data_IF_244917525987
#
_entry.id   IF_244917525987
#
_cell.length_a   1.000
_cell.length_b   1.000
_cell.length_c   1.000
_cell.angle_alpha   90.00
_cell.angle_beta   90.00
_cell.angle_gamma   90.00
#
_symmetry.space_group_name_H-M   'P 1'
#
loop_
_entity.id
_entity.type
_entity.pdbx_description
1 polymer ?
#
# COMPACT_ATOMS: atom_id res chain seq x y z
N UNK A 1 -0.15 11.00 -10.34
CA UNK A 1 -0.35 11.48 -9.20
C UNK A 1 0.74 12.41 -8.69
N UNK A 2 0.66 13.64 -8.42
CA UNK A 2 1.86 14.22 -7.71
C UNK A 2 2.37 13.46 -6.22
N UNK A 3 3.36 13.46 -6.09
CA UNK A 3 3.80 12.62 -4.61
C UNK A 3 3.58 13.82 -3.52
N UNK A 4 3.38 13.67 -2.36
CA UNK A 4 3.11 14.57 -1.40
C UNK A 4 4.57 15.33 -0.40
N UNK A 5 4.06 16.64 -1.40
CA UNK A 5 5.78 17.33 -1.02
C UNK A 5 5.89 17.46 0.45
N UNK A 6 5.19 17.36 1.19
CA UNK A 6 4.76 17.25 3.06
C UNK A 6 6.42 16.11 3.11
N UNK A 7 6.67 15.31 2.46
CA UNK A 7 7.65 14.08 2.80
C UNK A 7 9.00 15.45 2.68
N UNK A 8 8.89 15.91 1.34
CA UNK A 8 10.16 16.73 0.94
C UNK A 8 10.34 17.51 2.10
N UNK A 9 9.37 18.53 2.30
CA UNK A 9 9.25 19.47 3.29
C UNK A 9 9.76 19.10 4.62
N UNK A 10 9.52 18.16 5.52
CA UNK A 10 9.54 17.86 7.13
C UNK A 10 10.64 16.77 7.11
N UNK A 11 10.95 15.52 6.11
CA UNK A 11 12.07 14.66 6.49
C UNK A 11 13.12 15.25 5.58
N UNK A 12 12.76 15.80 4.19
CA UNK A 12 14.16 15.72 3.07
C UNK A 12 14.06 14.86 2.12
N UNK A 13 13.35 14.01 2.04
CA UNK A 13 13.46 13.01 1.59
C UNK A 13 12.65 13.11 0.01
N UNK A 14 13.24 12.91 -0.83
CA UNK A 14 12.72 13.01 -2.18
C UNK A 14 11.93 11.59 -2.90
N UNK A 15 10.71 11.31 -2.43
CA UNK A 15 10.05 9.96 -2.62
C UNK A 15 10.08 9.65 -3.96
N UNK A 16 10.32 8.40 -4.58
CA UNK A 16 10.09 7.71 -6.06
C UNK A 16 8.53 7.93 -6.03
N UNK A 17 7.55 7.25 -5.29
CA UNK A 17 6.45 7.07 -5.39
C UNK A 17 5.32 8.42 -4.70
N UNK A 18 4.32 8.05 -4.08
CA UNK A 18 3.20 8.30 -3.52
C UNK A 18 3.35 7.78 -2.30
N UNK A 19 3.58 7.38 -1.51
CA UNK A 19 4.18 7.07 -0.14
C UNK A 19 5.80 6.75 0.17
N UNK A 20 6.41 7.37 0.81
CA UNK A 20 7.72 6.78 0.57
C UNK A 20 7.79 5.55 1.20
N UNK A 21 9.03 3.93 0.96
CA UNK A 21 8.95 2.77 1.80
C UNK A 21 9.44 2.80 3.16
N UNK A 22 9.65 2.03 4.22
CA UNK A 22 9.69 2.09 5.77
C UNK A 22 11.61 2.70 5.33
N UNK A 23 12.65 2.07 4.18
CA UNK A 23 13.82 2.40 4.32
C UNK A 23 13.80 3.84 3.65
N UNK A 24 13.31 4.26 3.25
CA UNK A 24 13.03 5.67 2.59
C UNK A 24 12.78 6.71 3.40
N UNK A 25 12.06 6.21 4.47
CA UNK A 25 11.76 7.10 5.66
C UNK A 25 12.64 7.31 6.42
N UNK A 26 13.59 6.19 6.60
CA UNK A 26 14.84 6.52 7.23
C UNK A 26 16.14 7.36 6.41
N UNK A 27 15.91 7.31 5.32
CA UNK A 27 17.21 7.35 4.36
C UNK A 27 18.58 6.47 4.51
N UNK A 28 17.81 5.16 4.85
CA UNK A 28 19.24 4.14 4.67
C UNK A 28 18.72 3.28 3.17
N UNK A 29 19.71 2.64 3.49
CA UNK A 29 19.89 1.55 2.23
C UNK A 29 19.05 0.73 2.60
N UNK A 30 18.35 -0.76 1.63
CA UNK A 30 17.56 -1.30 1.72
C UNK A 30 18.76 -2.41 2.56
N UNK A 31 19.57 -2.76 1.89
CA UNK A 31 20.74 -4.04 2.48
C UNK A 31 21.16 -3.32 3.97
N UNK A 32 20.50 -2.53 4.75
CA UNK A 32 21.04 -2.10 6.05
C UNK A 32 20.60 -2.50 6.94
N UNK A 33 21.28 -4.09 7.66
CA UNK A 33 20.24 -4.69 8.56
C UNK A 33 21.06 -4.43 10.39
N UNK A 34 22.07 -3.48 10.00
CA UNK A 34 22.41 -3.00 11.49
C UNK A 34 20.99 -2.47 12.47
N UNK A 35 20.87 -2.70 13.40
CA UNK A 35 19.80 -2.47 14.56
C UNK A 35 20.19 -1.16 14.78
N UNK A 36 21.63 -0.97 14.83
CA UNK A 36 22.25 0.60 15.39
C UNK A 36 21.89 1.42 14.88
N UNK A 37 22.08 1.39 13.22
CA UNK A 37 22.08 1.96 12.23
C UNK A 37 20.64 2.88 11.85
N UNK A 38 20.18 1.64 12.03
CA UNK A 38 18.43 2.02 12.30
C UNK A 38 18.19 3.00 13.15
N UNK A 39 17.87 2.42 14.44
CA UNK A 39 18.03 3.07 15.67
C UNK A 39 18.83 4.64 15.38
N UNK A 40 19.52 5.00 15.13
CA UNK A 40 20.37 6.55 14.83
C UNK A 40 19.68 7.34 13.69
N UNK A 41 18.75 6.48 12.34
CA UNK A 41 18.23 6.86 11.65
C UNK A 41 17.25 7.43 12.61
N UNK A 42 16.13 6.53 12.97
CA UNK A 42 15.02 7.13 13.40
C UNK A 42 15.20 8.12 14.52
N UNK A 43 16.18 7.95 15.25
CA UNK A 43 16.35 9.04 16.18
C UNK A 43 16.38 10.67 15.68
N UNK A 44 17.25 10.23 14.61
CA UNK A 44 17.61 11.57 13.80
C UNK A 44 16.30 12.00 13.30
N UNK A 45 15.17 11.49 12.39
CA UNK A 45 13.78 11.84 12.06
C UNK A 45 13.19 12.01 12.87
N UNK A 46 13.17 11.63 13.85
CA UNK A 46 12.42 11.83 14.90
C UNK A 46 12.69 13.81 15.22
N UNK A 47 14.01 13.72 15.76
CA UNK A 47 14.65 14.86 16.29
C UNK A 47 13.81 16.09 14.86
N UNK A 48 13.94 15.75 13.60
CA UNK A 48 13.49 16.54 12.67
C UNK A 48 12.11 17.25 12.81
N UNK A 49 11.55 16.18 12.86
CA UNK A 49 10.11 16.08 12.76
C UNK A 49 9.75 17.16 14.39
N UNK A 50 10.13 16.62 15.73
CA UNK A 50 10.15 17.91 16.90
C UNK A 50 10.83 19.47 16.66
N UNK A 51 11.50 19.69 16.17
CA UNK A 51 11.88 20.83 15.70
C UNK A 51 11.33 21.76 15.12
N UNK A 52 10.37 21.15 14.40
CA UNK A 52 8.88 21.47 13.61
C UNK A 52 7.77 22.35 14.28
N UNK A 53 8.10 22.84 14.75
CA UNK A 53 6.89 23.77 15.48
C UNK A 53 5.72 24.30 14.81
N UNK A 54 5.02 23.63 13.73
CA UNK A 54 4.02 23.96 12.77
C UNK A 54 2.37 23.59 13.65
N UNK A 55 1.72 24.52 13.75
CA UNK A 55 -0.26 24.06 14.32
C UNK A 55 -0.34 23.30 13.31
N UNK A 56 -0.35 24.22 12.03
CA UNK A 56 -1.18 24.10 10.29
C UNK A 56 -0.93 22.36 10.14
N UNK A 57 0.28 21.69 9.94
CA UNK A 57 0.75 20.35 10.26
C UNK A 57 0.97 19.29 11.21
N UNK A 58 -0.32 19.80 12.17
CA UNK A 58 0.02 18.72 13.54
C UNK A 58 -0.11 17.33 13.03
N UNK A 59 -1.43 17.43 12.88
CA UNK A 59 -1.64 16.10 12.24
C UNK A 59 -1.02 14.95 11.47
N UNK A 60 -0.13 15.41 10.38
CA UNK A 60 0.35 14.85 9.42
C UNK A 60 1.69 14.25 10.52
N UNK A 61 2.58 15.62 10.98
CA UNK A 61 3.69 15.44 12.11
C UNK A 61 3.69 14.28 12.84
N UNK A 62 1.91 14.36 13.22
CA UNK A 62 1.57 13.36 14.52
C UNK A 62 1.32 11.59 13.81
N UNK A 63 1.03 11.58 12.72
CA UNK A 63 0.84 10.52 11.93
C UNK A 63 2.80 10.07 11.26
N UNK A 64 3.55 11.16 11.00
CA UNK A 64 5.03 10.61 10.41
C UNK A 64 5.55 10.04 11.82
N UNK A 65 5.40 10.30 13.04
CA UNK A 65 5.95 9.87 13.97
C UNK A 65 5.39 8.54 14.92
N UNK A 66 4.14 8.05 14.20
CA UNK A 66 3.42 6.84 14.53
C UNK A 66 4.33 5.75 13.26
N UNK A 67 4.54 6.49 12.14
CA UNK A 67 4.71 5.87 11.04
C UNK A 67 6.27 5.33 11.18
N UNK A 68 7.05 6.45 11.56
CA UNK A 68 8.48 6.35 11.61
C UNK A 68 8.93 5.30 13.28
N UNK A 69 7.40 5.05 14.06
CA UNK A 69 8.08 4.20 15.14
C UNK A 69 7.49 2.22 14.70
N UNK A 70 6.67 2.42 13.97
CA UNK A 70 6.21 1.22 12.94
C UNK A 70 7.66 0.80 12.16
N UNK A 71 7.78 1.56 11.60
CA UNK A 71 8.87 1.32 10.33
C UNK A 71 10.39 0.79 11.52
N UNK A 72 10.77 1.33 12.49
CA UNK A 72 11.44 0.62 13.30
C UNK A 72 11.29 -0.27 14.15
N UNK A 73 10.37 -0.65 14.60
CA UNK A 73 9.68 -1.68 15.13
C UNK A 73 9.32 -2.75 13.96
N UNK A 74 9.75 -2.61 12.57
CA UNK A 74 9.56 -4.07 11.59
C UNK A 74 11.01 -4.09 11.43
N UNK A 75 11.87 -3.25 10.92
CA UNK A 75 13.37 -3.34 10.46
C UNK A 75 14.18 -3.90 11.61
N UNK A 76 14.18 -3.56 12.80
CA UNK A 76 14.39 -3.87 13.82
C UNK A 76 14.31 -5.64 13.95
N UNK A 77 13.25 -5.82 14.12
CA UNK A 77 13.33 -7.47 14.17
C UNK A 77 13.20 -8.24 12.76
N UNK A 78 13.87 -9.23 12.73
CA UNK A 78 14.63 -9.68 11.53
C UNK A 78 13.65 -10.23 10.86
N UNK A 79 12.71 -10.66 11.26
CA UNK A 79 11.75 -12.19 11.13
C UNK A 79 10.35 -11.10 10.22
N UNK A 80 10.07 -9.67 11.31
CA UNK A 80 9.41 -8.88 10.60
C UNK A 80 9.62 -7.96 9.07
N UNK A 81 11.14 -7.95 9.28
CA UNK A 81 11.67 -7.18 7.58
C UNK A 81 11.63 -8.33 6.86
N UNK A 82 11.96 -9.42 7.09
CA UNK A 82 12.14 -10.44 5.79
C UNK A 82 10.74 -10.80 5.23
N UNK A 83 9.37 -10.59 6.25
CA UNK A 83 8.49 -10.55 5.81
C UNK A 83 8.03 -9.14 4.57
N UNK A 84 7.95 -7.98 5.35
CA UNK A 84 7.70 -6.66 5.26
C UNK A 84 8.97 -6.95 3.40
N UNK A 85 9.97 -6.93 3.35
CA UNK A 85 11.17 -7.09 2.39
C UNK A 85 9.84 -8.37 1.19
N UNK A 86 9.49 -9.06 1.61
CA UNK A 86 8.81 -9.79 0.98
C UNK A 86 7.49 -9.04 0.27
N UNK A 87 6.87 -8.55 1.10
CA UNK A 87 5.83 -7.55 0.24
C UNK A 87 6.23 -6.67 -0.62
N UNK A 88 7.69 -6.01 -0.25
CA UNK A 88 7.82 -4.99 -0.98
C UNK A 88 8.40 -5.90 -2.61
N UNK A 89 8.92 -7.05 -2.61
CA UNK A 89 9.45 -7.44 -3.69
C UNK A 89 7.72 -7.93 -4.59
N UNK A 90 6.46 -8.58 -3.93
CA UNK A 90 5.55 -8.88 -4.51
C UNK A 90 4.98 -7.67 -5.07
N UNK A 91 5.30 -6.46 -4.46
CA UNK A 91 4.29 -5.40 -5.24
C UNK A 91 5.65 -4.99 -6.51
N UNK A 92 6.61 -4.53 -6.29
CA UNK A 92 7.55 -4.04 -7.50
C UNK A 92 7.45 -5.54 -8.34
N UNK A 93 6.93 -6.97 -8.25
CA UNK A 93 7.03 -7.46 -8.96
C UNK A 93 6.13 -7.49 -9.96
N UNK A 94 4.49 -6.78 -9.39
CA UNK A 94 3.38 -6.98 -9.76
C UNK A 94 3.93 -5.76 -10.74
N UNK A 95 3.83 -4.80 -10.34
CA UNK A 95 3.82 -3.00 -11.13
C UNK A 95 5.31 -3.59 -12.13
N UNK A 96 5.95 -4.51 -12.26
CA UNK A 96 6.47 -4.81 -13.27
C UNK A 96 6.13 -5.87 -14.76
N UNK A 97 5.13 -6.32 -13.88
CA UNK A 97 4.71 -7.50 -14.46
C UNK A 97 3.50 -6.99 -15.58
N UNK A 98 2.61 -5.58 -14.81
CA UNK A 98 1.81 -5.02 -15.49
C UNK A 98 2.62 -4.17 -17.04
N UNK A 99 3.97 -3.47 -16.63
CA UNK A 99 4.51 -2.89 -17.15
C UNK A 99 5.30 -3.43 -18.67
N UNK A 100 5.79 -5.08 -17.93
CA UNK A 100 6.13 -5.54 -19.58
C UNK A 100 4.94 -6.32 -20.04
N UNK A 101 3.81 -6.52 -19.26
CA UNK A 101 2.81 -7.14 -19.92
C UNK A 101 1.73 -6.47 -20.83
N UNK A 102 2.49 -5.15 -20.66
CA UNK A 102 1.59 -4.08 -22.03
C UNK A 102 2.51 -3.83 -23.04
N UNK A 103 3.88 -4.48 -23.25
CA UNK A 103 4.76 -4.66 -24.47
C UNK A 103 5.06 -5.84 -24.86
N UNK A 104 4.34 -6.78 -23.89
CA UNK A 104 4.52 -8.18 -24.62
C UNK A 104 2.83 -7.99 -25.44
N UNK A 105 2.04 -7.41 -25.93
CA UNK A 105 1.05 -7.36 -26.84
C UNK A 105 2.02 -7.05 -28.04
N UNK A 106 3.28 -6.60 -28.22
CA UNK A 106 3.68 -6.28 -29.85
C UNK A 106 3.95 -8.06 -30.08
N UNK A 107 4.00 -9.17 -29.59
CA UNK A 107 4.76 -10.22 -30.27
C UNK A 107 5.92 -10.29 -29.71
N UNK A 108 7.08 -9.43 -30.59
CA UNK A 108 8.34 -9.39 -30.64
C UNK A 108 8.91 -8.49 -29.50
N UNK A 109 10.40 -9.06 -29.16
CA UNK A 109 11.04 -8.12 -28.29
C UNK A 109 11.96 -8.12 -28.43
N UNK A 110 13.07 -6.83 -29.32
CA UNK A 110 13.78 -7.34 -29.28
C UNK A 110 15.03 -6.72 -28.47
N UNK A 111 16.33 -7.17 -28.42
CA UNK A 111 17.62 -7.38 -27.40
C UNK A 111 17.28 -5.47 -26.58
N UNK A 112 17.38 -4.62 -27.62
CA UNK A 112 17.40 -3.21 -26.71
C UNK A 112 16.42 -2.92 -25.66
N UNK A 113 14.89 -3.54 -26.23
CA UNK A 113 13.94 -3.42 -25.05
C UNK A 113 13.83 -4.41 -24.00
N UNK A 114 14.80 -5.70 -23.91
CA UNK A 114 14.58 -6.67 -23.59
C UNK A 114 15.68 -6.02 -22.03
N UNK A 115 16.84 -5.66 -22.51
CA UNK A 115 17.50 -4.46 -21.69
C UNK A 115 17.01 -3.75 -20.49
N UNK A 116 16.76 -2.93 -21.59
CA UNK A 116 15.96 -1.81 -20.79
C UNK A 116 14.64 -2.34 -19.72
N UNK A 117 13.80 -3.26 -20.09
CA UNK A 117 13.21 -3.89 -19.17
C UNK A 117 13.63 -4.48 -18.17
N UNK A 118 14.42 -5.03 -18.29
CA UNK A 118 15.89 -5.52 -16.76
C UNK A 118 16.10 -4.54 -16.36
N UNK A 119 16.36 -3.12 -16.93
CA UNK A 119 17.38 -2.39 -15.93
C UNK A 119 16.01 -1.11 -15.24
N UNK A 120 14.98 -1.38 -15.75
CA UNK A 120 13.36 -0.88 -15.42
C UNK A 120 13.47 -1.51 -13.89
N UNK A 121 12.93 -2.97 -14.01
CA UNK A 121 12.67 -3.68 -13.06
C UNK A 121 14.16 -4.04 -11.89
N UNK A 122 15.22 -3.51 -12.46
CA UNK A 122 16.48 -3.62 -11.39
C UNK A 122 16.11 -2.26 -10.75
N UNK A 123 15.68 -1.24 -11.36
CA UNK A 123 15.32 0.47 -10.80
C UNK A 123 13.85 0.15 -9.73
N UNK A 124 13.53 -0.79 -10.13
CA UNK A 124 12.17 -0.72 -8.86
C UNK A 124 12.30 -2.19 -7.98
N UNK A 125 14.03 -2.22 -8.09
CA UNK A 125 14.21 -3.13 -6.68
C UNK A 125 14.31 -4.64 -7.15
N UNK A 126 14.06 -4.81 -8.16
CA UNK A 126 13.77 -6.43 -8.49
C UNK A 126 15.67 -6.96 -9.33
N UNK A 127 16.24 -8.33 -8.37
CA UNK A 127 17.06 -8.62 -8.82
C UNK A 127 17.10 -9.07 -10.52
N UNK A 128 18.16 -8.62 -10.89
CA UNK A 128 18.32 -9.10 -12.45
C UNK A 128 17.46 -10.21 -13.37
N UNK A 129 18.12 -11.29 -12.30
CA UNK A 129 17.15 -12.70 -12.34
C UNK A 129 15.99 -12.54 -12.29
N UNK A 130 15.38 -12.32 -11.47
CA UNK A 130 14.06 -11.71 -11.11
C UNK A 130 13.54 -11.38 -12.53
N UNK A 131 13.97 -10.12 -12.53
CA UNK A 131 13.31 -9.69 -13.92
C UNK A 131 13.33 -10.68 -15.08
N UNK A 132 14.66 -10.44 -15.51
CA UNK A 132 14.56 -11.85 -16.16
C UNK A 132 13.81 -13.04 -16.30
N UNK A 133 13.37 -13.53 -15.38
CA UNK A 133 12.25 -14.69 -15.10
C UNK A 133 11.21 -14.00 -15.42
N UNK A 134 10.92 -12.97 -14.71
CA UNK A 134 9.22 -12.68 -15.04
C UNK A 134 9.04 -12.36 -16.43
N UNK A 135 10.25 -12.01 -17.08
CA UNK A 135 9.97 -11.30 -18.25
C UNK A 135 9.78 -12.50 -19.32
N UNK A 136 10.60 -13.50 -19.68
CA UNK A 136 10.43 -14.92 -19.57
C UNK A 136 8.67 -15.33 -19.70
N UNK A 137 8.53 -15.36 -17.74
CA UNK A 137 7.47 -15.95 -17.98
C UNK A 137 6.36 -15.41 -18.66
N UNK A 138 6.16 -14.12 -18.48
CA UNK A 138 5.30 -12.91 -19.09
C UNK A 138 5.47 -13.05 -21.10
N UNK A 139 6.56 -13.37 -21.34
CA UNK A 139 6.66 -13.82 -22.91
C UNK A 139 5.92 -15.15 -23.22
N UNK A 140 6.34 -16.26 -22.27
CA UNK A 140 5.73 -17.41 -23.15
C UNK A 140 3.92 -17.40 -22.38
N UNK A 141 3.65 -16.59 -21.93
CA UNK A 141 1.92 -16.55 -21.39
C UNK A 141 1.16 -16.03 -22.42
N UNK A 142 2.41 -14.58 -22.97
CA UNK A 142 1.58 -13.79 -24.38
C UNK A 142 2.08 -14.46 -25.59
N UNK A 143 2.70 -15.53 -25.36
CA UNK A 143 3.35 -16.16 -26.84
C UNK A 143 4.07 -15.16 -27.70
N UNK A 144 4.95 -14.10 -26.81
CA UNK A 144 6.10 -13.21 -27.33
C UNK A 144 7.44 -14.11 -27.81
N UNK A 145 8.20 -14.01 -28.99
CA UNK A 145 9.42 -14.15 -29.20
C UNK A 145 10.40 -13.08 -28.58
N UNK A 146 11.05 -13.47 -27.64
CA UNK A 146 12.36 -12.41 -27.20
C UNK A 146 13.36 -12.58 -28.35
N UNK A 147 14.57 -11.71 -28.52
CA UNK A 147 15.63 -12.25 -29.33
C UNK A 147 16.72 -12.20 -28.19
N UNK A 148 16.77 -13.45 -27.56
CA UNK A 148 17.87 -13.54 -26.48
C UNK A 148 19.10 -13.61 -26.73
N UNK A 149 19.94 -12.76 -26.54
CA UNK A 149 21.60 -12.90 -27.19
C UNK A 149 22.42 -13.99 -27.50
N UNK A 150 21.70 -15.01 -26.75
CA UNK A 150 22.13 -16.29 -26.98
C UNK A 150 21.62 -17.55 -28.08
N UNK A 151 21.13 -17.16 -28.80
CA UNK A 151 20.96 -17.48 -30.17
C UNK A 151 22.92 -17.91 -30.41
N UNK A 152 23.71 -18.76 -30.31
CA UNK A 152 24.55 -18.73 -30.71
C UNK A 152 24.69 -18.37 -31.99
N UNK A 153 25.49 -17.81 -33.30
CA UNK A 153 24.80 -17.92 -34.45
C UNK A 153 25.27 -19.25 -34.92
N UNK A 154 24.24 -19.40 -36.07
CA UNK A 154 23.59 -20.74 -36.14
C UNK A 154 25.31 -20.72 -37.06
N UNK A 155 25.78 -22.12 -36.79
CA UNK A 155 27.48 -23.25 -36.49
C UNK A 155 27.47 -22.63 -38.20
N UNK A 156 28.43 -21.58 -38.12
CA UNK A 156 28.57 -21.60 -39.88
C UNK A 156 28.01 -22.35 -40.70
N UNK A 157 28.05 -22.58 -41.57
CA UNK A 157 27.94 -23.39 -43.12
C UNK A 157 28.90 -24.24 -43.29
N UNK A 158 28.88 -25.51 -42.52
CA UNK A 158 30.64 -25.84 -43.36
C UNK A 158 30.84 -26.08 -44.18
N UNK A 159 32.09 -25.24 -44.35
CA UNK A 159 32.67 -25.11 -45.50
C UNK A 159 33.02 -26.09 -46.70
N UNK A 160 32.09 -26.17 -47.65
CA UNK A 160 32.17 -26.78 -48.68
C UNK A 160 33.53 -27.17 -48.53
N UNK A 161 33.26 -29.34 -48.79
CA UNK A 161 34.56 -29.27 -49.28
C UNK A 161 35.81 -29.26 -50.09
N UNK A 162 36.57 -28.75 -49.37
CA UNK A 162 37.72 -28.09 -49.89
C UNK A 162 38.01 -28.95 -51.26
N UNK A 163 37.42 -28.28 -52.60
CA UNK A 163 38.04 -29.10 -53.62
C UNK A 163 39.61 -28.52 -53.67
N UNK A 164 40.48 -30.21 -53.90
CA UNK A 164 41.87 -30.21 -54.02
C UNK A 164 42.44 -28.96 -54.90
N UNK A 165 42.99 -28.53 -54.65
CA UNK A 165 43.61 -27.49 -55.21
C UNK A 165 45.06 -27.78 -56.03
N UNK A 166 44.96 -28.09 -57.13
CA UNK A 166 46.09 -28.59 -58.06
C UNK A 166 47.40 -28.20 -57.32
N UNK A 167 48.65 -28.64 -57.46
CA UNK A 167 49.87 -28.52 -57.05
C UNK A 167 50.06 -27.05 -57.62
N UNK A 168 51.15 -26.04 -57.08
CA UNK A 168 51.66 -24.91 -57.64
C UNK A 168 52.49 -24.72 -58.03
N UNK A 169 52.75 -24.22 -59.97
CA UNK A 169 53.99 -24.25 -60.49
C UNK A 169 55.19 -24.05 -59.54
N UNK A 170 56.51 -24.32 -60.21
CA UNK A 170 58.11 -23.69 -59.35
C UNK A 170 58.04 -22.17 -59.41
N UNK A 171 58.36 -21.56 -57.93
CA UNK A 171 58.26 -20.54 -57.55
C UNK A 171 59.66 -19.45 -58.85
N UNK A 172 59.25 -18.78 -59.70
CA UNK A 172 60.16 -17.60 -59.91
C UNK A 172 60.55 -16.49 -58.74
N UNK A 173 61.58 -16.36 -58.84
CA UNK A 173 62.15 -15.50 -57.60
C UNK A 173 62.00 -14.09 -57.65
N UNK A 174 61.07 -13.70 -56.86
CA UNK A 174 61.31 -12.20 -56.68
C UNK A 174 61.76 -12.21 -55.18
N UNK A 175 62.91 -10.54 -55.43
CA UNK A 175 63.59 -9.67 -54.93
C UNK A 175 63.00 -9.60 -53.34
N UNK A 176 64.01 -9.75 -51.81
CA UNK A 176 63.90 -9.19 -50.88
C UNK A 176 63.48 -7.82 -51.02
N UNK A 177 62.98 -6.75 -50.28
CA UNK A 177 63.24 -5.80 -49.92
C UNK A 177 63.43 -5.93 -48.32
N UNK A 178 64.19 -5.32 -47.64
CA UNK A 178 64.13 -4.85 -46.74
C UNK A 178 63.36 -4.16 -45.75
N UNK A 179 62.56 -4.31 -45.22
CA UNK A 179 61.85 -3.55 -44.53
C UNK A 179 61.90 -3.83 -43.10
N UNK A 180 62.62 -2.52 -42.40
CA UNK A 180 63.06 -2.47 -41.15
C UNK A 180 62.46 -2.48 -39.53
N UNK A 181 62.51 -3.25 -38.82
CA UNK A 181 61.93 -3.59 -37.64
C UNK A 181 61.45 -2.48 -36.61
N UNK A 182 59.98 -2.37 -36.20
CA UNK A 182 60.23 -1.76 -34.83
C UNK A 182 60.18 -2.36 -33.56
N UNK A 183 60.60 -1.69 -32.73
CA UNK A 183 61.26 -2.52 -31.58
C UNK A 183 60.25 -2.67 -30.28
N UNK A 184 60.82 -3.74 -29.16
CA UNK A 184 59.77 -4.55 -28.25
C UNK A 184 59.24 -3.44 -27.32
N UNK A 185 57.76 -3.59 -26.92
CA UNK A 185 57.04 -2.95 -25.92
C UNK A 185 57.40 -3.65 -24.52
N UNK A 186 58.31 -3.17 -23.66
CA UNK A 186 58.24 -3.60 -22.82
C UNK A 186 57.06 -4.13 -22.01
N UNK A 187 57.26 -5.70 -21.10
CA UNK A 187 57.11 -6.33 -20.34
C UNK A 187 56.58 -6.01 -19.06
N UNK A 188 55.43 -5.89 -18.34
CA UNK A 188 55.24 -5.42 -17.03
C UNK A 188 55.18 -6.93 -15.89
N UNK A 189 56.48 -6.52 -14.91
CA UNK A 189 56.58 -7.37 -14.01
C UNK A 189 54.91 -8.33 -12.91
N UNK A 190 54.83 -9.27 -13.09
CA UNK A 190 54.05 -10.15 -12.93
C UNK A 190 54.60 -10.08 -11.13
N UNK A 191 53.58 -10.16 -10.15
CA UNK A 191 53.39 -10.00 -8.62
C UNK A 191 53.52 -11.31 -8.15
N UNK A 192 54.40 -12.21 -7.86
CA UNK A 192 53.86 -13.55 -7.76
C UNK A 192 53.73 -12.79 -5.79
N UNK A 193 52.20 -13.35 -5.40
CA UNK A 193 52.01 -13.88 -3.91
C UNK A 193 51.73 -14.84 -4.01
N UNK A 194 52.70 -15.36 -2.69
CA UNK A 194 52.84 -16.78 -2.19
C UNK A 194 51.58 -16.89 -1.18
N UNK A 195 50.90 -17.84 -1.64
CA UNK A 195 49.67 -18.44 -0.90
C UNK A 195 50.33 -19.50 0.57
N UNK A 196 49.95 -19.08 1.66
CA UNK A 196 50.52 -20.05 2.64
C UNK A 196 49.85 -21.12 2.81
N UNK A 197 50.30 -21.96 3.19
CA UNK A 197 49.90 -23.65 3.19
C UNK A 197 48.91 -23.55 4.28
N UNK A 198 48.11 -24.31 4.08
CA UNK A 198 47.25 -25.40 5.25
C UNK A 198 47.04 -25.05 6.75
N UNK A 199 45.80 -24.78 6.94
CA UNK A 199 45.07 -25.01 8.48
C UNK A 199 43.83 -25.60 8.25
N UNK A 200 43.80 -26.82 8.62
CA UNK A 200 43.12 -28.30 8.52
C UNK A 200 41.96 -27.64 10.06
N UNK A 201 41.08 -27.31 9.84
CA UNK A 201 40.19 -27.08 11.13
C UNK A 201 39.04 -28.11 10.65
N UNK A 202 39.24 -29.22 11.51
CA UNK A 202 38.38 -30.14 12.64
C UNK A 202 37.01 -29.75 12.49
N UNK A 203 36.42 -30.70 12.08
CA UNK A 203 35.10 -30.65 12.45
C UNK A 203 34.40 -31.34 13.96
N UNK A 204 33.95 -30.85 14.13
CA UNK A 204 33.04 -31.04 15.37
C UNK A 204 32.26 -32.19 15.26
N UNK A 205 32.31 -33.50 15.39
CA UNK A 205 31.09 -34.30 15.53
C UNK A 205 29.84 -34.14 16.40
N UNK A 206 28.98 -33.28 16.17
CA UNK A 206 27.73 -33.46 16.95
C UNK A 206 27.18 -34.51 17.08
N UNK A 207 27.17 -35.44 17.73
CA UNK A 207 26.85 -36.25 18.90
C UNK A 207 26.77 -35.53 19.88
N UNK A 208 25.46 -36.25 20.80
CA UNK A 208 25.30 -36.42 22.33
C UNK A 208 24.57 -34.86 22.54
N UNK A 209 23.44 -34.48 22.38
CA UNK A 209 22.13 -34.42 23.35
C UNK A 209 21.67 -34.90 24.07
N UNK A 210 21.96 -35.17 25.28
CA UNK A 210 21.43 -35.77 26.30
C UNK A 210 19.80 -35.14 26.58
N UNK A 211 18.81 -36.26 26.89
CA UNK A 211 17.86 -36.11 27.17
C UNK A 211 17.70 -35.69 28.88
N UNK A 212 17.29 -34.75 28.98
CA UNK A 212 16.90 -34.63 30.53
C UNK A 212 15.98 -35.42 30.89
N UNK A 213 16.36 -36.30 32.08
CA UNK A 213 15.36 -37.21 32.63
C UNK A 213 14.25 -36.57 33.27
N UNK A 214 12.98 -37.04 32.74
CA UNK A 214 11.88 -37.32 33.39
C UNK A 214 12.22 -37.18 35.11
N UNK A 215 11.67 -35.75 35.61
CA UNK A 215 11.92 -35.78 37.37
C UNK A 215 10.76 -35.44 37.88
N UNK A 216 9.98 -35.97 39.01
CA UNK A 216 8.70 -35.43 39.56
C UNK A 216 9.41 -34.75 40.72
N UNK A 217 8.37 -33.18 40.53
CA UNK A 217 8.35 -32.33 41.79
C UNK A 217 6.57 -32.19 41.86
N UNK A 218 6.45 -32.84 42.84
CA UNK A 218 5.10 -32.70 43.16
C UNK A 218 4.47 -31.75 44.22
N UNK A 219 3.04 -31.75 44.55
CA UNK A 219 2.42 -31.09 45.31
C UNK A 219 2.95 -29.62 46.20
N UNK A 220 1.99 -28.75 46.12
CA UNK A 220 1.71 -27.99 46.92
C UNK A 220 1.02 -26.62 46.39
N UNK A 221 0.06 -26.06 46.65
CA UNK A 221 -0.92 -26.25 47.39
C UNK A 221 -2.28 -25.28 46.42
N UNK A 222 -3.38 -25.56 46.96
CA UNK A 222 -4.60 -24.48 46.35
C UNK A 222 -4.88 -23.14 46.84
N UNK A 223 -3.99 -22.16 46.10
CA UNK A 223 -4.48 -20.77 46.38
C UNK A 223 -6.06 -20.72 46.14
N UNK A 224 -6.99 -20.79 47.02
CA UNK A 224 -8.09 -19.48 47.11
C UNK A 224 -7.55 -18.52 46.57
N UNK A 225 -8.38 -18.26 45.14
CA UNK A 225 -8.81 -16.91 44.53
C UNK A 225 -9.88 -15.83 45.12
N UNK A 226 -9.14 -15.55 46.42
CA UNK A 226 -10.09 -14.22 46.86
C UNK A 226 -10.56 -13.43 45.98
N UNK A 227 -11.75 -13.04 45.43
CA UNK A 227 -12.37 -12.35 45.09
C UNK A 227 -12.05 -10.71 45.51
N UNK A 228 -11.52 -10.04 44.57
CA UNK A 228 -10.42 -8.67 44.54
C UNK A 228 -11.70 -7.96 43.77
N UNK A 229 -12.76 -8.03 44.42
CA UNK A 229 -13.74 -6.34 44.48
C UNK A 229 -13.24 -5.12 44.37
N UNK A 230 -12.29 -4.88 43.22
CA UNK A 230 -11.48 -3.59 42.73
C UNK A 230 -12.88 -2.50 42.17
N UNK A 231 -13.39 -1.93 43.55
CA UNK A 231 -13.87 -0.70 43.76
C UNK A 231 -13.35 0.01 43.02
N UNK A 232 -13.18 0.63 41.22
CA UNK A 232 -12.69 2.01 40.85
C UNK A 232 -13.94 2.85 41.06
N UNK A 233 -13.48 3.47 42.65
CA UNK A 233 -13.75 4.87 42.57
C UNK A 233 -13.48 5.72 41.49
N UNK A 234 -14.41 6.08 40.31
CA UNK A 234 -13.79 7.37 39.19
C UNK A 234 -13.74 8.45 40.10
N UNK A 235 -12.55 8.58 41.04
CA UNK A 235 -12.29 10.27 41.05
C UNK A 235 -12.73 10.53 39.36
N UNK A 236 -13.53 12.04 39.64
CA UNK A 236 -14.10 12.28 39.11
C UNK A 236 -13.02 13.68 38.96
N UNK A 237 -12.48 13.81 37.15
CA UNK A 237 -11.71 14.96 36.92
C UNK A 237 -11.69 15.94 37.67
N UNK A 238 -10.83 16.81 38.35
CA UNK A 238 -10.84 18.27 38.54
C UNK A 238 -11.68 18.65 37.53
N UNK A 239 -12.68 20.32 38.35
CA UNK A 239 -13.06 20.79 37.17
C UNK A 239 -12.39 22.19 36.81
N UNK A 240 -12.26 22.05 35.07
CA UNK A 240 -11.35 22.96 34.48
C UNK A 240 -11.30 24.40 35.52
N UNK A 241 -10.69 25.53 35.22
CA UNK A 241 -10.34 26.88 36.31
C UNK A 241 -11.04 27.62 35.93
N UNK A 242 -12.16 28.35 36.35
CA UNK A 242 -13.13 29.25 35.73
C UNK A 242 -12.79 29.95 35.03
N UNK A 243 -12.79 30.53 34.04
CA UNK A 243 -11.94 31.55 32.87
C UNK A 243 -12.97 32.69 33.42
N UNK A 244 -11.79 33.68 34.12
CA UNK A 244 -12.72 34.78 34.82
C UNK A 244 -13.21 35.72 33.81
N UNK A 245 -14.16 36.37 33.90
CA UNK A 245 -15.46 36.82 32.98
C UNK A 245 -14.64 38.56 33.52
N UNK A 246 -13.87 38.89 33.07
CA UNK A 246 -12.83 40.09 33.04
C UNK A 246 -13.85 41.27 31.76
N UNK A 247 -14.42 42.15 32.02
CA UNK A 247 -14.70 43.02 30.64
C UNK A 247 -13.85 43.96 30.38
N UNK A 248 -13.44 43.15 28.65
CA UNK A 248 -12.54 43.28 27.78
C UNK A 248 -13.27 44.84 27.05
N UNK A 249 -12.53 46.25 27.92
CA UNK A 249 -12.16 47.60 26.65
C UNK A 249 -12.96 47.80 25.59
N UNK A 250 -14.58 49.04 26.18
CA UNK A 250 -14.45 49.48 25.16
C UNK A 250 -13.35 51.21 24.89
N UNK A 251 -12.60 50.97 24.01
CA UNK A 251 -11.76 52.02 23.08
C UNK A 251 -12.04 52.36 21.93
N UNK A 252 -12.53 53.10 21.42
CA UNK A 252 -12.15 53.88 21.05
C UNK A 252 -10.92 54.54 20.06
N UNK A 253 -11.53 54.85 18.90
CA UNK A 253 -11.25 55.78 17.79
C UNK A 253 -9.85 55.22 17.08
N UNK A 254 -9.68 54.86 16.07
CA UNK A 254 -7.89 55.02 15.65
C UNK A 254 -8.73 55.14 14.26
N UNK A 255 -8.73 56.03 13.38
CA UNK A 255 -8.72 56.75 12.14
C UNK A 255 -7.86 55.88 10.84
N UNK A 256 -8.77 55.34 9.76
CA UNK A 256 -7.39 54.71 8.69
C UNK A 256 -6.54 55.90 8.06
N UNK A 257 -5.67 55.65 7.48
CA UNK A 257 -4.68 56.55 7.05
C UNK A 257 -5.40 56.73 5.52
N UNK A 258 -5.07 57.82 4.99
CA UNK A 258 -5.06 58.31 3.75
C UNK A 258 -3.44 58.38 3.13
N UNK A 259 -3.96 57.03 2.24
CA UNK A 259 -2.92 57.16 0.90
C UNK A 259 -3.47 56.70 0.05
N UNK A 260 -3.58 57.30 -1.27
CA UNK A 260 -4.06 56.72 -2.70
C UNK A 260 -5.25 57.22 -3.68
N UNK A 261 -5.67 58.46 -3.73
CA UNK A 261 -6.22 58.81 -4.96
C UNK A 261 -5.10 58.57 -6.02
N UNK A 262 -5.44 58.17 -6.51
CA UNK A 262 -5.27 57.72 -8.33
C UNK A 262 -6.62 58.37 -9.20
N UNK A 263 -6.84 59.87 -9.60
CA UNK A 263 -7.44 60.21 -10.53
C UNK A 263 -6.88 59.84 -11.71
N UNK A 264 -8.22 60.00 -12.91
CA UNK A 264 -7.41 60.03 -14.28
C UNK A 264 -8.04 58.43 -15.32
N UNK A 265 -9.00 58.35 -15.54
CA UNK A 265 -9.60 57.82 -16.79
C UNK A 265 -11.40 57.65 -17.09
N UNK A 266 -11.74 58.60 -17.13
CA UNK A 266 -13.03 58.56 -17.46
C UNK A 266 -13.15 58.73 -18.96
N UNK A 267 -12.89 57.31 -19.57
CA UNK A 267 -13.41 56.70 -21.17
C UNK A 267 -14.74 56.77 -20.84
N UNK A 268 -15.68 57.21 -21.29
CA UNK A 268 -17.29 57.15 -21.36
C UNK A 268 -16.90 56.13 -22.66
N UNK A 269 -17.17 54.70 -22.65
CA UNK A 269 -17.76 53.93 -23.21
C UNK A 269 -19.32 53.81 -22.93
N UNK A 270 -20.12 54.68 -23.85
CA UNK A 270 -21.90 54.32 -23.84
C UNK A 270 -22.23 53.18 -23.66
N UNK A 271 -22.62 52.76 -22.01
CA UNK A 271 -23.35 51.43 -21.64
C UNK A 271 -24.19 51.66 -22.52
N UNK A 272 -24.48 50.52 -23.20
CA UNK A 272 -26.00 50.01 -23.70
C UNK A 272 -26.71 49.63 -22.42
N UNK A 273 -28.21 50.01 -22.71
CA UNK A 273 -28.80 49.99 -21.50
C UNK A 273 -28.69 48.31 -21.42
N UNK A 274 -28.86 48.41 -20.05
CA UNK A 274 -28.82 46.96 -19.05
C UNK A 274 -29.96 45.71 -19.84
N UNK A 275 -29.58 44.72 -20.27
CA UNK A 275 -30.58 44.03 -21.26
C UNK A 275 -31.66 43.42 -20.05
N UNK A 276 -32.95 43.15 -20.94
CA UNK A 276 -33.90 43.58 -19.54
C UNK A 276 -33.84 42.07 -18.96
N UNK A 277 -34.27 42.77 -17.50
CA UNK A 277 -34.16 41.94 -16.36
C UNK A 277 -34.49 40.29 -16.15
N UNK A 278 -35.21 39.71 -17.57
CA UNK A 278 -36.26 38.42 -17.45
C UNK A 278 -35.32 37.03 -17.17
N UNK A 279 -34.05 37.06 -17.10
CA UNK A 279 -33.97 35.80 -16.74
C UNK A 279 -32.83 36.02 -15.24
N UNK A 280 -33.08 36.78 -14.46
CA UNK A 280 -31.98 36.95 -13.12
C UNK A 280 -32.85 36.07 -12.14
N UNK A 281 -34.19 35.80 -11.74
CA UNK A 281 -35.02 34.77 -11.43
C UNK A 281 -34.62 33.40 -10.69
N UNK A 282 -34.57 33.07 -12.53
CA UNK A 282 -34.13 31.53 -12.75
C UNK A 282 -32.74 30.95 -11.87
N UNK A 283 -31.67 31.88 -12.24
CA UNK A 283 -30.34 31.60 -11.71
C UNK A 283 -29.82 31.98 -9.79
N UNK A 284 -31.19 32.48 -9.38
CA UNK A 284 -30.87 32.72 -7.85
C UNK A 284 -31.98 31.60 -7.09
N UNK A 285 -32.55 30.31 -7.96
CA UNK A 285 -32.95 29.12 -7.36
C UNK A 285 -32.17 28.13 -7.63
N UNK A 286 -31.56 28.52 -8.61
CA UNK A 286 -30.08 27.14 -8.80
C UNK A 286 -29.46 26.80 -7.92
N UNK A 287 -28.52 27.75 -7.16
CA UNK A 287 -27.89 27.61 -5.97
C UNK A 287 -28.65 26.64 -4.91
N UNK A 288 -29.42 27.35 -4.15
CA UNK A 288 -29.47 25.96 -2.66
C UNK A 288 -29.59 25.16 -3.78
N UNK A 289 -30.37 24.69 -5.11
CA UNK A 289 -30.60 23.48 -5.44
C UNK A 289 -29.48 22.68 -5.72
N UNK A 290 -28.28 22.81 -6.24
CA UNK A 290 -26.61 22.58 -6.24
C UNK A 290 -26.49 22.32 -5.29
N UNK A 291 -26.36 23.19 -3.92
CA UNK A 291 -26.18 22.63 -3.01
C UNK A 291 -26.44 21.59 -1.98
N UNK A 292 -27.95 21.21 -1.84
CA UNK A 292 -28.88 20.08 -1.72
C UNK A 292 -28.29 18.66 -2.06
N UNK A 293 -27.97 19.29 -3.19
CA UNK A 293 -27.68 18.16 -4.22
C UNK A 293 -25.95 17.75 -3.87
N UNK A 294 -25.43 18.47 -3.82
CA UNK A 294 -23.96 17.90 -3.37
C UNK A 294 -24.19 17.81 -1.87
N UNK A 295 -24.60 18.12 -1.05
CA UNK A 295 -24.94 16.97 0.04
C UNK A 295 -24.95 16.00 0.22
N UNK A 296 -26.24 16.11 -0.61
CA UNK A 296 -26.66 14.31 -0.35
C UNK A 296 -25.70 13.30 -1.31
N UNK A 297 -24.96 13.96 -2.20
CA UNK A 297 -23.89 12.81 -2.72
C UNK A 297 -22.92 12.67 -1.90
N UNK A 298 -22.79 13.79 -0.98
CA UNK A 298 -21.33 13.62 0.25
C UNK A 298 -21.88 12.47 1.59
N UNK A 299 -23.18 12.50 1.70
CA UNK A 299 -23.74 11.61 2.54
C UNK A 299 -23.65 10.48 1.72
N UNK A 300 -24.00 10.11 0.73
CA UNK A 300 -24.13 9.12 -0.07
C UNK A 300 -23.12 8.11 -0.37
N UNK A 301 -21.76 8.66 -0.36
CA UNK A 301 -20.64 8.82 -0.57
C UNK A 301 -19.96 8.26 1.11
N UNK A 302 -20.46 8.65 1.94
CA UNK A 302 -19.96 8.14 3.08
C UNK A 302 -20.83 7.26 3.59
N UNK A 303 -21.89 7.06 3.07
CA UNK A 303 -22.35 5.49 3.25
C UNK A 303 -21.88 4.61 2.62
N UNK A 304 -21.19 5.01 1.59
CA UNK A 304 -20.60 4.02 0.03
C UNK A 304 -19.60 3.40 1.22
N UNK A 305 -18.40 4.49 1.70
CA UNK A 305 -17.41 4.13 2.61
C UNK A 305 -17.62 3.30 3.98
N UNK A 306 -18.89 3.52 4.19
CA UNK A 306 -18.52 2.74 5.80
C UNK A 306 -19.38 1.61 5.08
N UNK A 307 -20.19 0.95 4.54
CA UNK A 307 -20.60 -0.34 3.78
C UNK A 307 -19.05 -1.28 3.22
N UNK A 308 -18.19 -0.23 2.48
CA UNK A 308 -16.87 -1.02 2.05
C UNK A 308 -16.11 -1.05 3.53
N UNK A 309 -16.12 -0.46 4.39
CA UNK A 309 -15.73 -0.99 5.86
C UNK A 309 -15.65 -2.07 6.19
N UNK A 310 -17.30 -1.94 6.68
CA UNK A 310 -17.81 -3.63 6.80
C UNK A 310 -18.11 -4.51 6.30
N UNK A 311 -17.68 -4.20 4.76
CA UNK A 311 -17.04 -5.60 3.76
C UNK A 311 -15.59 -5.84 4.31
N UNK A 312 -14.77 -5.16 4.44
CA UNK A 312 -13.40 -5.19 4.75
C UNK A 312 -13.08 -6.52 5.91
N UNK A 313 -13.63 -5.51 6.85
CA UNK A 313 -14.25 -6.74 8.23
C UNK A 313 -14.54 -8.06 7.95
N UNK A 314 -15.97 -8.19 7.01
CA UNK A 314 -16.10 -9.45 6.90
C UNK A 314 -15.02 -10.15 5.62
N UNK A 315 -14.30 -9.56 5.50
CA UNK A 315 -13.07 -10.29 4.21
C UNK A 315 -11.88 -10.16 5.17
N UNK A 316 -12.26 -10.11 6.37
CA UNK A 316 -11.05 -10.33 6.91
C UNK A 316 -11.58 -11.17 8.27
N UNK A 317 -13.05 -11.34 8.71
CA UNK A 317 -13.31 -12.67 9.05
C UNK A 317 -12.80 -13.80 8.16
N UNK A 318 -13.06 -14.06 7.05
CA UNK A 318 -12.94 -15.09 6.25
C UNK A 318 -11.21 -15.92 6.55
N UNK A 319 -10.45 -15.08 6.18
CA UNK A 319 -8.92 -15.40 6.73
C UNK A 319 -8.78 -16.03 8.00
N UNK A 320 -9.46 -15.65 9.03
CA UNK A 320 -9.66 -16.61 10.46
C UNK A 320 -10.69 -17.75 10.57
N UNK A 321 -11.56 -18.28 9.19
CA UNK A 321 -12.32 -19.42 8.82
C UNK A 321 -11.44 -20.73 8.17
N UNK A 322 -10.63 -21.02 8.73
CA UNK A 322 -9.66 -21.97 7.82
C UNK A 322 -11.02 -23.02 6.92
N UNK A 323 -10.34 -22.98 5.43
CA UNK A 323 -11.69 -24.18 4.91
C UNK A 323 -11.20 -25.21 5.72
N UNK A 324 -12.51 -26.01 5.36
CA UNK A 324 -12.91 -27.26 6.24
C UNK A 324 -12.01 -28.56 6.46
N UNK A 325 -10.73 -28.29 6.14
CA UNK A 325 -9.32 -29.54 5.59
C UNK A 325 -8.64 -30.23 7.38
N UNK A 326 -9.93 -29.83 7.74
CA UNK A 326 -9.53 -31.18 8.97
C UNK A 326 -8.77 -31.03 10.01
N UNK A 327 -8.33 -30.01 10.25
CA UNK A 327 -7.08 -29.21 11.17
C UNK A 327 -6.89 -28.62 12.12
N UNK A 328 -7.83 -27.43 11.95
CA UNK A 328 -7.89 -26.82 13.13
C UNK A 328 -8.73 -26.34 13.97
N UNK A 329 -8.65 -26.09 15.24
CA UNK A 329 -9.17 -25.97 16.52
C UNK A 329 -9.97 -25.05 16.48
N UNK A 330 -11.44 -24.54 16.00
CA UNK A 330 -11.82 -23.42 15.57
C UNK A 330 -11.49 -22.98 16.71
N UNK A 331 -10.88 -21.83 17.53
CA UNK A 331 -10.71 -20.96 18.49
C UNK A 331 -12.13 -19.96 18.37
N UNK A 332 -12.97 -19.92 19.55
CA UNK A 332 -14.16 -19.41 19.65
C UNK A 332 -13.56 -17.82 19.34
N UNK A 333 -12.41 -17.22 19.66
CA UNK A 333 -11.83 -16.04 19.40
C UNK A 333 -10.59 -15.93 18.64
N UNK A 334 -10.27 -14.75 18.43
CA UNK A 334 -9.50 -14.21 17.39
C UNK A 334 -8.50 -13.43 18.35
N UNK A 335 -6.98 -13.72 18.48
CA UNK A 335 -6.43 -12.38 19.02
C UNK A 335 -7.24 -12.02 20.33
N UNK A 336 -8.13 -13.12 21.19
CA UNK A 336 -8.93 -12.44 22.56
C UNK A 336 -10.30 -11.78 21.84
N UNK A 337 -10.74 -11.41 20.91
CA UNK A 337 -12.26 -10.97 20.04
C UNK A 337 -12.94 -12.01 19.82
N UNK A 338 -14.42 -11.99 20.46
CA UNK A 338 -15.12 -13.14 20.18
C UNK A 338 -15.27 -12.77 18.72
N UNK A 339 -16.45 -13.84 18.04
CA UNK A 339 -16.46 -13.67 16.93
C UNK A 339 -17.77 -13.03 16.54
N UNK A 340 -18.65 -13.24 18.49
CA UNK A 340 -19.93 -12.36 17.95
C UNK A 340 -19.26 -10.81 17.76
N UNK A 341 -18.30 -10.29 18.65
CA UNK A 341 -17.91 -8.82 19.13
C UNK A 341 -17.59 -8.22 17.55
N UNK A 342 -16.75 -9.34 16.71
CA UNK A 342 -16.70 -8.88 15.36
C UNK A 342 -17.96 -8.47 14.66
N UNK A 343 -19.11 -9.78 14.14
CA UNK A 343 -20.49 -9.20 13.70
C UNK A 343 -21.14 -7.88 14.24
N UNK A 344 -21.04 -8.18 15.49
CA UNK A 344 -21.65 -6.77 16.15
C UNK A 344 -21.00 -5.50 15.64
N UNK A 345 -19.78 -5.50 15.59
CA UNK A 345 -18.91 -4.34 14.76
C UNK A 345 -19.59 -4.45 13.21
N UNK A 346 -19.18 -5.23 12.72
CA UNK A 346 -19.72 -5.37 11.21
C UNK A 346 -21.36 -5.22 11.21
N UNK A 347 -21.98 -5.35 11.99
CA UNK A 347 -24.07 -5.19 12.68
C UNK A 347 -23.96 -3.82 12.43
N UNK A 348 -23.02 -3.06 13.06
CA UNK A 348 -23.28 -1.49 13.19
C UNK A 348 -22.83 -0.73 12.73
N UNK A 349 -21.87 -1.30 11.89
CA UNK A 349 -21.52 -0.08 10.86
C UNK A 349 -21.81 -0.46 9.74
N UNK A 350 -22.60 -0.90 9.30
CA UNK A 350 -23.83 -1.58 8.02
C UNK A 350 -25.31 -0.55 8.53
N UNK A 351 -25.61 -1.02 9.74
CA UNK A 351 -26.46 -0.10 10.79
C UNK A 351 -26.45 1.45 9.87
N UNK A 352 -25.11 1.86 10.49
CA UNK A 352 -24.95 3.68 10.06
C UNK A 352 -24.35 3.87 9.11
N UNK A 353 -24.25 2.90 7.71
CA UNK A 353 -24.01 2.91 6.33
C UNK A 353 -25.88 3.09 6.30
N UNK A 354 -26.60 2.22 6.53
CA UNK A 354 -27.73 2.45 6.15
C UNK A 354 -28.90 4.08 6.63
N UNK A 355 -28.28 4.42 7.49
CA UNK A 355 -29.02 5.55 7.95
C UNK A 355 -28.31 6.45 6.84
N UNK A 356 -27.12 6.20 6.71
CA UNK A 356 -26.68 7.23 5.69
C UNK A 356 -27.11 7.86 4.34
N UNK A 357 -27.55 6.19 3.67
CA UNK A 357 -28.20 5.89 2.29
C UNK A 357 -30.28 6.56 2.68
N UNK A 358 -30.20 6.31 3.26
CA UNK A 358 -32.15 7.15 4.21
C UNK A 358 -31.92 8.16 4.16
N UNK A 359 -30.79 9.15 4.77
CA UNK A 359 -30.70 10.05 4.93
C UNK A 359 -30.05 11.04 3.67
N UNK A 360 -29.43 10.45 2.66
CA UNK A 360 -29.26 10.87 1.41
C UNK A 360 -30.65 10.82 0.49
N UNK A 361 -31.67 9.73 0.62
CA UNK A 361 -32.78 9.41 0.07
C UNK A 361 -33.67 10.77 0.52
N UNK A 362 -34.00 10.63 1.62
CA UNK A 362 -34.85 11.28 1.99
C UNK A 362 -34.48 13.16 1.51
N UNK A 363 -33.11 13.66 1.67
CA UNK A 363 -32.77 14.54 0.89
C UNK A 363 -32.74 15.22 0.14
N UNK A 364 -32.59 14.07 -1.04
CA UNK A 364 -32.95 14.24 -2.50
C UNK A 364 -34.40 13.96 -3.10
N UNK A 365 -35.52 13.29 -2.37
CA UNK A 365 -36.31 12.93 -2.42
C UNK A 365 -37.33 14.38 -3.19
N UNK A 366 -37.12 15.60 -2.53
CA UNK A 366 -37.45 17.00 -2.99
C UNK A 366 -37.01 17.63 -3.83
N UNK A 367 -35.53 17.17 -4.76
CA UNK A 367 -35.49 17.77 -5.67
C UNK A 367 -35.31 17.06 -7.15
N UNK A 368 -35.77 17.75 -8.04
CA UNK A 368 -35.82 17.41 -9.55
C UNK A 368 -34.62 17.73 -10.53
N UNK A 369 -34.22 16.30 -11.29
CA UNK A 369 -33.15 16.30 -11.92
C UNK A 369 -32.52 15.26 -12.32
N UNK A 370 -31.85 15.18 -13.52
CA UNK A 370 -31.51 13.38 -13.87
C UNK A 370 -30.69 12.85 -12.76
N UNK A 371 -29.86 13.71 -12.09
CA UNK A 371 -29.01 13.36 -11.48
C UNK A 371 -29.08 12.80 -10.37
N UNK A 372 -30.30 13.96 -9.91
CA UNK A 372 -31.19 13.60 -8.25
C UNK A 372 -31.87 12.04 -8.24
N UNK A 373 -32.30 11.81 -9.10
CA UNK A 373 -33.04 10.72 -9.89
C UNK A 373 -31.98 9.28 -9.96
N UNK A 374 -30.71 9.67 -10.73
CA UNK A 374 -29.55 8.33 -10.36
C UNK A 374 -28.87 8.22 -8.78
N UNK A 375 -29.06 9.46 -8.36
CA UNK A 375 -28.80 8.96 -6.53
C UNK A 375 -29.95 8.69 -5.61
N UNK A 376 -31.27 8.94 -5.93
CA UNK A 376 -32.46 7.93 -5.50
C UNK A 376 -32.33 6.62 -6.40
N UNK A 377 -32.45 6.26 -7.16
CA UNK A 377 -32.60 5.44 -7.73
C UNK A 377 -31.34 4.28 -6.71
N UNK A 378 -30.18 4.71 -6.72
CA UNK A 378 -28.78 4.49 -6.25
C UNK A 378 -28.69 4.06 -5.06
N UNK A 379 -29.34 5.05 -4.04
CA UNK A 379 -29.86 4.43 -2.78
C UNK A 379 -30.72 3.82 -2.12
N UNK A 380 -31.72 3.54 -2.75
CA UNK A 380 -32.66 2.93 -2.89
C UNK A 380 -32.44 1.57 -2.67
N UNK A 381 -31.85 1.34 -4.36
CA UNK A 381 -30.94 0.22 -4.20
C UNK A 381 -29.77 -0.40 -2.80
N UNK A 382 -29.35 0.89 -2.30
CA UNK A 382 -28.12 0.14 -1.57
C UNK A 382 -28.85 -0.03 -0.34
N UNK A 383 -29.94 0.56 -0.01
CA UNK A 383 -30.71 0.58 1.58
C UNK A 383 -31.62 -1.17 1.39
N UNK A 384 -32.39 -1.62 -0.06
CA UNK A 384 -32.98 -2.93 -0.10
C UNK A 384 -31.59 -3.89 0.28
N UNK A 385 -30.44 -3.34 -0.61
CA UNK A 385 -29.64 -4.54 0.17
C UNK A 385 -28.97 -4.67 1.50
N UNK A 386 -28.94 -3.29 1.98
CA UNK A 386 -28.16 -3.18 3.24
C UNK A 386 -29.61 -4.13 4.28
N UNK A 387 -30.87 -3.91 3.89
CA UNK A 387 -31.95 -4.22 5.02
C UNK A 387 -31.78 -6.20 4.83
N UNK A 388 -31.46 -6.52 3.89
CA UNK A 388 -31.83 -7.96 2.64
C UNK A 388 -30.70 -8.67 3.95
N UNK A 389 -29.10 -8.14 3.61
CA UNK A 389 -28.01 -8.46 4.23
C UNK A 389 -28.07 -8.04 5.81
N UNK A 390 -28.99 -7.18 6.29
CA UNK A 390 -29.14 -7.46 8.04
C UNK A 390 -30.06 -8.03 8.19
N UNK A 391 -31.11 -8.41 7.98
CA UNK A 391 -32.14 -9.55 7.98
C UNK A 391 -31.50 -10.83 8.31
N UNK A 392 -30.16 -11.50 7.09
CA UNK A 392 -30.25 -12.02 6.78
C UNK A 392 -28.89 -12.85 8.37
N UNK A 393 -28.27 -11.59 8.54
CA UNK A 393 -27.11 -11.48 9.94
C UNK A 393 -27.73 -11.67 11.61
N UNK A 394 -29.82 -11.21 11.28
CA UNK A 394 -30.48 -11.38 12.34
C UNK A 394 -30.51 -12.97 12.28
N UNK A 395 -30.74 -13.49 11.13
CA UNK A 395 -31.38 -14.81 10.98
C UNK A 395 -30.45 -15.45 11.18
N UNK A 396 -29.43 -15.31 11.09
CA UNK A 396 -27.99 -16.43 11.58
C UNK A 396 -28.11 -16.27 13.13
N UNK A 397 -28.23 -14.97 13.84
CA UNK A 397 -27.78 -14.70 15.24
C UNK A 397 -29.45 -15.56 16.13
N UNK A 398 -30.38 -15.92 15.36
CA UNK A 398 -31.24 -16.63 16.03
C UNK A 398 -31.22 -17.84 16.15
N UNK A 399 -30.80 -18.53 14.47
CA UNK A 399 -30.30 -19.64 14.38
C UNK A 399 -28.99 -20.19 15.79
N UNK A 400 -28.12 -19.16 15.61
CA UNK A 400 -27.48 -19.68 16.59
C UNK A 400 -27.85 -19.63 17.88
N UNK A 401 -29.04 -18.85 18.63
CA UNK A 401 -29.56 -18.99 20.13
C UNK A 401 -30.38 -19.87 20.23
N UNK A 402 -30.72 -20.86 19.65
CA UNK A 402 -31.75 -21.89 19.03
C UNK A 402 -31.19 -23.08 19.79
N UNK A 403 -29.74 -23.23 20.62
CA UNK A 403 -29.08 -23.88 20.81
C UNK A 403 -28.62 -25.48 19.89
N UNK A 404 -27.89 -24.72 19.01
CA UNK A 404 -27.41 -25.65 18.07
C UNK A 404 -25.76 -26.43 18.75
N UNK A 405 -25.50 -27.47 17.92
CA UNK A 405 -24.56 -28.10 18.60
C UNK A 405 -23.21 -27.35 17.91
N UNK A 406 -22.18 -27.16 18.47
CA UNK A 406 -20.69 -26.35 18.17
C UNK A 406 -20.30 -26.58 16.82
N UNK A 407 -20.49 -28.00 16.64
CA UNK A 407 -19.93 -28.24 15.04
C UNK A 407 -21.03 -27.42 13.91
N UNK A 408 -22.45 -27.52 13.91
CA UNK A 408 -23.10 -26.68 13.51
C UNK A 408 -23.16 -25.75 13.33
N UNK A 409 -22.79 -24.71 14.49
CA UNK A 409 -22.86 -23.31 14.84
C UNK A 409 -21.45 -22.98 13.64
N UNK A 410 -20.16 -24.00 13.78
CA UNK A 410 -19.70 -23.15 13.01
C UNK A 410 -20.06 -23.58 11.49
N UNK A 411 -20.75 -24.63 11.02
CA UNK A 411 -21.08 -24.54 9.64
C UNK A 411 -21.74 -23.61 8.90
N UNK A 412 -22.50 -23.07 10.32
CA UNK A 412 -23.61 -22.08 10.09
C UNK A 412 -22.89 -20.81 9.51
N UNK A 413 -21.48 -20.96 10.42
CA UNK A 413 -20.77 -19.50 10.84
C UNK A 413 -19.70 -19.65 9.01
N UNK A 414 -19.43 -20.90 8.55
CA UNK A 414 -18.38 -21.25 7.46
C UNK A 414 -19.34 -20.58 6.17
N UNK A 415 -20.94 -21.16 6.16
CA UNK A 415 -21.60 -20.71 5.11
C UNK A 415 -21.64 -19.64 4.85
N UNK A 416 -21.74 -18.55 6.13
CA UNK A 416 -22.37 -17.03 6.11
C UNK A 416 -20.47 -16.65 5.77
N UNK A 417 -19.75 -16.85 6.22
CA UNK A 417 -18.90 -16.39 5.78
C UNK A 417 -18.03 -16.40 3.95
N UNK A 418 -18.52 -17.10 3.68
CA UNK A 418 -18.13 -17.89 2.06
C UNK A 418 -19.28 -17.38 1.24
N UNK A 419 -20.56 -16.90 1.59
CA UNK A 419 -21.05 -16.65 1.23
C UNK A 419 -20.61 -15.05 0.54
N UNK A 420 -20.31 -15.09 -0.46
CA UNK A 420 -20.50 -14.18 -2.08
C UNK A 420 -21.17 -12.98 -1.91
N UNK A 421 -22.30 -12.64 -0.52
CA UNK A 421 -23.23 -11.99 -0.23
C UNK A 421 -22.66 -10.40 0.26
N UNK A 422 -21.49 -10.54 0.92
CA UNK A 422 -20.75 -9.11 1.34
C UNK A 422 -19.96 -8.63 0.05
N UNK A 423 -19.07 -9.42 -0.50
CA UNK A 423 -18.86 -8.83 -1.84
C UNK A 423 -20.02 -8.47 -2.93
N UNK A 424 -20.75 -9.08 -2.88
CA UNK A 424 -22.06 -8.32 -3.88
C UNK A 424 -22.37 -6.93 -3.05
N UNK A 425 -22.77 -6.85 -1.91
CA UNK A 425 -23.09 -5.84 -1.20
C UNK A 425 -21.94 -4.92 -1.73
N UNK A 426 -20.53 -4.69 -1.46
CA UNK A 426 -19.23 -4.31 -1.87
C UNK A 426 -19.67 -3.64 -3.37
N UNK A 427 -19.11 -4.90 -3.83
CA UNK A 427 -19.73 -4.29 -5.56
C UNK A 427 -20.32 -3.95 -5.99
N UNK A 428 -21.84 -3.88 -5.59
CA UNK A 428 -23.00 -3.40 -5.92
C UNK A 428 -22.88 -1.96 -5.36
N UNK A 429 -22.31 -1.81 -3.90
CA UNK A 429 -22.10 -0.04 -3.49
C UNK A 429 -21.10 0.80 -4.73
N UNK A 430 -20.00 -0.24 -5.18
CA UNK A 430 -19.09 0.62 -6.27
C UNK A 430 -19.26 1.14 -7.60
N UNK A 431 -20.41 0.40 -7.99
CA UNK A 431 -20.96 0.39 -9.16
C UNK A 431 -21.81 2.14 -9.03
#
# INVERSE_FOLDING_TARGET
MVPDERYKKFLGIEPADEIPNYYELFDISQDESDSEVIQKAYKTQIRKLQEIRTSKDKGFIEFLKEELRKAKRILSDAEKRREYDGSLLADALTGFKDFVGSLMVMGHINKTLYDTMIARGVSDGLSETQAKNAIEELAQQHGATIESEEAAPPPAPTPPPEREEPPPPPSRGRREVVLQAPPPRRTAPSGQHQRPASDEYARPTSDEYARPSSGEYGRSAPTEYADFHETQQRAEPPPPPSRPKGPWYRGVGETPPPWGRRAGSTRSRRRAPPPPARHASSARQARPRSKRLEESIRVFNLGARLSKAAGEVHEKLRLYFPPANGKSSVTKQINGISYDKVLDTEQSTYRDSLKKFESARDKIGQLEGTEADLVRVRSTQNVALLKGYLEEIRQLKMRLLGGVIQQEELRLWQEFVNSSRSSRVTRTIDE
#
